data_IF_055231739265
#
_entry.id   IF_055231739265
#
_cell.length_a   1.000
_cell.length_b   1.000
_cell.length_c   1.000
_cell.angle_alpha   90.00
_cell.angle_beta   90.00
_cell.angle_gamma   90.00
#
_symmetry.space_group_name_H-M   'P 1'
#
loop_
_entity.id
_entity.type
_entity.pdbx_description
1 polymer ?
#
# COMPACT_ATOMS: atom_id res chain seq x y z
N UNK A 1 34.75 14.66 -17.79
CA UNK A 1 33.59 13.01 -17.86
C UNK A 1 32.47 13.08 -17.21
N UNK A 2 31.21 13.05 -17.11
CA UNK A 2 30.38 13.04 -16.42
C UNK A 2 30.39 11.45 -15.77
N UNK A 3 29.82 11.25 -14.42
CA UNK A 3 29.79 10.27 -14.16
C UNK A 3 28.22 10.21 -13.67
N UNK A 4 27.89 9.17 -14.54
CA UNK A 4 26.40 9.34 -14.54
C UNK A 4 25.67 8.04 -13.65
N UNK A 5 25.54 8.23 -12.25
CA UNK A 5 24.93 7.08 -11.18
C UNK A 5 23.60 6.90 -11.31
N UNK A 6 23.09 6.01 -12.40
CA UNK A 6 21.51 5.59 -12.23
C UNK A 6 21.19 5.24 -10.72
N UNK A 7 20.36 5.81 -10.36
CA UNK A 7 20.47 5.73 -8.94
C UNK A 7 18.87 5.51 -8.81
N UNK A 8 18.10 5.10 -9.27
CA UNK A 8 16.60 4.72 -9.45
C UNK A 8 16.35 3.64 -9.45
N UNK A 9 15.68 3.01 -8.15
CA UNK A 9 14.97 1.50 -7.58
C UNK A 9 13.53 2.17 -8.27
N UNK A 10 12.75 1.56 -9.46
CA UNK A 10 11.57 0.84 -9.40
C UNK A 10 10.54 0.22 -7.87
N UNK A 11 9.81 1.17 -8.09
CA UNK A 11 8.23 0.97 -7.09
C UNK A 11 7.47 0.52 -7.80
N UNK A 12 6.70 0.07 -6.77
CA UNK A 12 5.38 -0.61 -7.53
C UNK A 12 4.30 0.07 -7.12
N UNK A 13 2.89 0.14 -7.45
CA UNK A 13 1.66 0.72 -7.00
C UNK A 13 0.89 -0.41 -6.90
N UNK A 14 0.15 -0.69 -5.27
CA UNK A 14 -1.01 -1.23 -5.01
C UNK A 14 -2.28 -0.43 -4.97
N UNK A 15 -3.27 -0.72 -5.64
CA UNK A 15 -4.65 0.23 -5.63
C UNK A 15 -5.45 -0.04 -5.30
N UNK A 16 -6.32 0.10 -4.51
CA UNK A 16 -7.51 -0.16 -4.16
C UNK A 16 -8.79 0.51 -4.08
N UNK A 17 -9.51 0.46 -5.08
CA UNK A 17 -10.77 0.42 -5.74
C UNK A 17 -12.10 0.34 -4.99
N UNK A 18 -12.85 1.36 -4.89
CA UNK A 18 -14.70 0.78 -4.02
C UNK A 18 -15.22 1.18 -5.43
N UNK A 19 -15.64 -0.02 -6.11
CA UNK A 19 -16.15 -0.20 -7.43
C UNK A 19 -17.74 0.87 -7.77
N UNK A 20 -18.76 0.66 -7.01
CA UNK A 20 -19.75 1.36 -6.31
C UNK A 20 -19.66 2.76 -6.46
N UNK A 21 -18.40 3.55 -5.91
CA UNK A 21 -18.16 4.82 -5.90
C UNK A 21 -16.83 5.78 -6.46
N UNK A 22 -16.67 4.59 -6.94
CA UNK A 22 -14.55 5.30 -7.36
C UNK A 22 -13.82 5.56 -6.72
N UNK A 23 -14.16 5.65 -5.19
CA UNK A 23 -13.18 5.99 -4.33
C UNK A 23 -11.82 4.72 -4.33
N UNK A 24 -10.35 6.01 -4.22
CA UNK A 24 -9.13 4.71 -5.18
C UNK A 24 -8.38 5.39 -3.60
N UNK A 25 -7.96 4.26 -3.13
CA UNK A 25 -6.67 4.05 -2.33
C UNK A 25 -5.14 3.76 -2.78
N UNK A 26 -4.06 4.90 -2.91
CA UNK A 26 -2.62 4.00 -3.72
C UNK A 26 -1.46 4.12 -2.73
N UNK A 27 -0.93 3.06 -2.94
CA UNK A 27 0.39 2.88 -1.84
C UNK A 27 1.57 2.20 -2.98
N UNK A 28 2.24 3.28 -2.26
CA UNK A 28 3.82 3.08 -3.15
C UNK A 28 5.06 1.94 -2.38
N UNK A 29 4.76 1.01 -2.76
CA UNK A 29 5.91 -0.25 -2.45
C UNK A 29 7.03 -0.59 -2.97
N UNK A 30 8.01 -1.25 -2.52
CA UNK A 30 9.49 -1.48 -3.23
C UNK A 30 9.34 -3.08 -3.50
N UNK A 31 8.46 -3.81 -3.28
CA UNK A 31 8.26 -5.15 -3.78
C UNK A 31 6.52 -5.93 -4.00
N UNK A 32 6.42 -6.90 -4.59
CA UNK A 32 5.51 -7.15 -5.16
C UNK A 32 5.43 -8.44 -4.39
N UNK A 33 5.15 -8.86 -3.18
CA UNK A 33 5.24 -10.15 -2.51
C UNK A 33 3.80 -10.11 -1.65
N UNK A 34 4.01 -11.68 -0.96
CA UNK A 34 2.26 -11.75 0.57
C UNK A 34 2.95 -11.00 1.34
N UNK A 35 4.24 -10.83 1.81
CA UNK A 35 4.73 -9.74 3.21
C UNK A 35 4.35 -8.62 2.97
N UNK A 36 4.46 -7.69 1.66
CA UNK A 36 4.04 -6.59 1.64
C UNK A 36 2.62 -6.06 0.95
N UNK A 37 2.15 -7.44 0.61
CA UNK A 37 0.65 -7.28 0.62
C UNK A 37 0.09 -7.35 2.07
N UNK A 38 0.42 -8.08 2.78
CA UNK A 38 -0.44 -8.10 4.16
C UNK A 38 0.19 -6.78 4.81
N UNK A 39 0.69 -6.54 4.64
CA UNK A 39 1.43 -4.86 5.26
C UNK A 39 0.56 -3.83 4.99
N UNK A 40 0.58 -3.81 3.48
CA UNK A 40 -0.76 -3.13 2.89
C UNK A 40 -2.16 -3.14 3.10
N UNK A 41 -2.16 -4.04 3.31
CA UNK A 41 -3.84 -4.67 3.66
C UNK A 41 -3.78 -3.86 5.08
N UNK A 42 -3.17 -4.09 5.98
CA UNK A 42 -3.18 -3.74 7.38
C UNK A 42 -3.42 -2.13 7.57
N UNK A 43 -2.86 -1.94 6.70
CA UNK A 43 -2.34 -0.15 6.60
C UNK A 43 -4.14 0.30 5.55
N UNK A 44 -4.20 -0.41 4.59
CA UNK A 44 -5.76 -0.20 3.89
C UNK A 44 -6.52 -0.03 5.60
N UNK A 45 -7.17 -1.26 6.03
CA UNK A 45 -7.73 -1.57 7.13
C UNK A 45 -7.71 -0.40 8.05
N UNK A 46 -6.48 -0.09 8.40
CA UNK A 46 -6.75 1.58 9.08
C UNK A 46 -7.32 2.62 8.49
N UNK A 47 -6.76 2.82 7.29
CA UNK A 47 -7.06 4.71 6.35
C UNK A 47 -8.56 4.16 6.32
N UNK A 48 -9.30 3.01 6.09
CA UNK A 48 -10.73 2.74 6.17
C UNK A 48 -11.34 2.86 7.05
N UNK A 49 -10.84 2.88 8.18
CA UNK A 49 -11.41 3.45 9.56
C UNK A 49 -11.91 1.80 10.25
N UNK A 50 -11.55 0.94 9.64
CA UNK A 50 -11.80 -0.64 10.46
C UNK A 50 -10.45 -0.60 10.92
N UNK A 51 -10.70 -0.53 12.61
CA UNK A 51 -10.06 -0.69 13.60
C UNK A 51 -10.25 -2.03 14.54
N UNK A 52 -9.47 -3.06 14.76
CA UNK A 52 -9.98 -4.41 15.54
C UNK A 52 -10.91 -3.49 16.53
N UNK A 53 -12.33 -3.67 16.57
CA UNK A 53 -13.02 -3.81 17.63
C UNK A 53 -12.04 -4.64 18.85
N UNK A 54 -11.91 -3.49 19.93
CA UNK A 54 -11.20 -4.17 21.33
C UNK A 54 -12.55 -5.16 21.76
N UNK A 55 -12.07 -6.50 21.57
CA UNK A 55 -12.91 -7.39 22.69
C UNK A 55 -13.20 -6.96 24.12
N UNK A 56 -14.48 -6.58 23.87
CA UNK A 56 -14.83 -6.19 25.65
C UNK A 56 -14.58 -7.11 26.40
N UNK A 57 -14.47 -6.82 27.57
CA UNK A 57 -14.05 -7.90 29.01
C UNK A 57 -15.99 -8.37 28.99
#
# INVERSE_FOLDING_TARGET
MAIVQHRYQWLYVYGFVQPKTGKTLWYLIPRVNTEWLNLVSKKFAEDVGISPKKKCC
#
